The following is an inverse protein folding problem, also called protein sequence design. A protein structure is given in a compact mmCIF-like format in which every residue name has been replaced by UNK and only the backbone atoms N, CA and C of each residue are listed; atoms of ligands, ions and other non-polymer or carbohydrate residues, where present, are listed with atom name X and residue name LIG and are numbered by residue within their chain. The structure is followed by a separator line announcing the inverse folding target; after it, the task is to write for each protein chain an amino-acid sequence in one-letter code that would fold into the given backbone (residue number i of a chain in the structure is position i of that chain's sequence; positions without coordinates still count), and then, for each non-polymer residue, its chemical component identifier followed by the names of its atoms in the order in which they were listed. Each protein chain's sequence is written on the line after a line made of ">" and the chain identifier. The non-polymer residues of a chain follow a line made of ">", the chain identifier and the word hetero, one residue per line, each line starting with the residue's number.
data_IF_545512449011
#
_entry.id   IF_545512449011
#
_cell.length_a   1.000
_cell.length_b   1.000
_cell.length_c   1.000
_cell.angle_alpha   90.00
_cell.angle_beta   90.00
_cell.angle_gamma   90.00
#
_symmetry.space_group_name_H-M   'P 1'
#
loop_
_entity.id
_entity.type
_entity.pdbx_description
1 polymer ?
#
# COMPACT_ATOMS: atom_id res chain seq x y z
N UNK A 1 8.02 14.82 -36.42
CA UNK A 1 7.70 13.61 -35.74
C UNK A 1 7.72 12.58 -36.62
N UNK A 2 8.07 11.26 -35.95
CA UNK A 2 8.40 10.49 -36.93
C UNK A 2 7.12 9.58 -36.84
N UNK A 3 7.08 9.03 -38.08
CA UNK A 3 5.50 7.78 -37.95
C UNK A 3 5.90 6.70 -37.61
N UNK A 4 7.20 6.16 -37.28
CA UNK A 4 7.15 5.02 -37.11
C UNK A 4 7.03 4.85 -34.92
N UNK A 5 7.68 6.20 -34.34
CA UNK A 5 7.39 6.38 -33.24
C UNK A 5 6.35 6.67 -33.02
N UNK A 6 5.11 7.30 -33.55
CA UNK A 6 3.85 7.01 -33.57
C UNK A 6 3.21 5.78 -33.13
N UNK A 7 3.17 4.99 -34.22
CA UNK A 7 3.07 3.56 -33.85
C UNK A 7 3.32 2.83 -33.18
N UNK A 8 4.31 2.90 -32.88
CA UNK A 8 5.29 2.53 -31.43
C UNK A 8 4.62 2.85 -29.71
N UNK A 9 4.28 4.51 -29.96
CA UNK A 9 3.73 4.57 -28.95
C UNK A 9 2.07 4.61 -28.54
N UNK A 10 1.69 4.01 -29.75
CA UNK A 10 0.25 3.24 -30.28
C UNK A 10 -0.26 2.05 -29.59
N UNK A 11 1.08 1.60 -29.97
CA UNK A 11 1.40 -0.17 -29.57
C UNK A 11 1.42 -0.03 -27.92
N UNK A 12 2.44 0.48 -27.23
CA UNK A 12 2.32 0.77 -25.93
C UNK A 12 0.84 1.20 -25.15
N UNK A 13 -0.05 1.96 -25.73
CA UNK A 13 -0.93 2.50 -25.64
C UNK A 13 -2.43 1.42 -25.60
N UNK A 14 -2.15 0.96 -26.59
CA UNK A 14 -3.36 -0.57 -27.07
C UNK A 14 -3.38 -1.37 -26.48
N UNK A 15 -2.16 -1.77 -26.47
CA UNK A 15 -1.68 -3.33 -26.74
C UNK A 15 -1.24 -3.85 -25.22
N UNK A 16 0.10 -3.05 -24.44
CA UNK A 16 0.41 -3.23 -23.63
C UNK A 16 -0.14 -2.20 -22.13
N UNK A 17 -1.59 -1.56 -22.56
CA UNK A 17 -2.41 -0.40 -21.90
C UNK A 17 -1.46 0.74 -20.74
N UNK A 18 -0.25 1.03 -21.75
CA UNK A 18 0.49 1.93 -20.88
C UNK A 18 -0.41 3.56 -21.40
N UNK A 19 -0.61 4.48 -19.99
CA UNK A 19 -1.44 5.63 -19.79
C UNK A 19 -0.47 6.50 -21.10
N UNK A 20 -1.25 7.27 -21.55
CA UNK A 20 -1.16 8.54 -22.64
C UNK A 20 -0.22 9.61 -21.76
N UNK A 21 -0.46 9.73 -20.37
CA UNK A 21 0.49 10.58 -19.84
C UNK A 21 1.62 10.10 -19.77
N UNK A 22 2.28 8.76 -19.61
CA UNK A 22 3.39 8.14 -19.13
C UNK A 22 4.11 8.22 -20.61
N UNK A 23 2.95 7.06 -22.24
CA UNK A 23 4.13 7.63 -23.32
C UNK A 23 3.74 8.57 -23.72
N UNK A 24 3.27 9.55 -23.64
CA UNK A 24 3.52 10.86 -24.50
C UNK A 24 5.21 11.54 -23.75
N UNK A 25 5.71 11.07 -22.52
CA UNK A 25 7.14 11.44 -21.76
C UNK A 25 7.57 10.79 -22.94
N UNK A 26 7.41 9.21 -23.24
CA UNK A 26 8.80 8.48 -23.90
C UNK A 26 8.69 8.85 -25.43
N UNK A 27 8.04 9.55 -26.30
CA UNK A 27 8.11 10.26 -27.34
C UNK A 27 9.54 10.51 -27.71
N UNK A 28 10.45 11.81 -26.87
CA UNK A 28 11.64 11.44 -27.53
C UNK A 28 12.59 10.73 -27.73
N UNK A 29 12.10 9.35 -26.82
CA UNK A 29 13.24 8.06 -26.79
C UNK A 29 12.61 7.73 -27.87
N UNK A 30 11.74 7.28 -28.15
CA UNK A 30 11.13 6.57 -29.08
C UNK A 30 11.48 7.00 -30.76
N UNK A 31 11.57 8.63 -30.74
CA UNK A 31 11.70 9.17 -32.17
C UNK A 31 13.68 8.29 -32.29
N UNK A 32 14.22 8.83 -31.12
CA UNK A 32 15.66 8.41 -31.30
C UNK A 32 15.96 6.72 -31.60
N UNK A 33 14.91 5.81 -30.58
CA UNK A 33 15.07 4.53 -31.39
C UNK A 33 14.60 3.87 -32.69
N UNK A 34 13.75 4.51 -32.69
CA UNK A 34 13.12 4.63 -34.35
C UNK A 34 13.86 4.73 -35.42
N UNK A 35 14.87 5.81 -35.49
CA UNK A 35 15.87 6.81 -36.15
C UNK A 35 16.80 5.47 -36.44
N UNK A 36 17.06 4.65 -35.04
CA UNK A 36 18.14 3.53 -35.58
C UNK A 36 18.04 2.13 -36.74
N UNK A 37 16.28 2.10 -36.59
CA UNK A 37 16.04 0.75 -37.21
C UNK A 37 16.19 -0.33 -36.37
N UNK A 38 15.97 -0.08 -35.44
CA UNK A 38 15.87 -1.98 -34.90
C UNK A 38 14.99 -2.73 -35.47
N UNK A 39 15.54 -3.97 -35.53
CA UNK A 39 15.21 -5.15 -35.60
C UNK A 39 13.66 -5.28 -35.12
N UNK A 40 12.99 -6.17 -35.79
CA UNK A 40 11.85 -6.61 -35.26
C UNK A 40 11.61 -7.03 -33.45
N UNK A 41 12.55 -7.95 -33.49
CA UNK A 41 13.22 -8.20 -32.20
C UNK A 41 13.00 -7.57 -31.25
N UNK A 42 14.28 -6.78 -31.23
CA UNK A 42 14.52 -6.10 -30.50
C UNK A 42 13.30 -4.24 -30.36
N UNK A 43 12.56 -4.48 -31.06
CA UNK A 43 11.83 -3.60 -30.87
C UNK A 43 10.74 -4.25 -29.78
N UNK A 44 10.30 -5.43 -30.02
CA UNK A 44 9.40 -6.17 -29.44
C UNK A 44 9.81 -5.67 -27.80
N UNK A 45 11.10 -6.36 -27.65
CA UNK A 45 11.88 -6.57 -26.10
C UNK A 45 11.76 -4.85 -25.60
N UNK A 46 11.87 -3.31 -26.18
CA UNK A 46 11.90 -2.50 -25.72
C UNK A 46 10.47 -2.23 -25.60
N UNK A 47 9.71 -2.29 -26.41
CA UNK A 47 8.13 -2.05 -25.44
C UNK A 47 7.22 -3.11 -24.63
N UNK A 48 8.35 -4.42 -24.63
CA UNK A 48 7.64 -5.42 -23.52
C UNK A 48 8.75 -4.37 -22.01
N UNK A 49 10.01 -4.18 -22.33
CA UNK A 49 10.55 -3.71 -21.37
C UNK A 49 9.90 -2.51 -20.63
N UNK A 50 9.39 -1.45 -21.35
CA UNK A 50 8.77 -0.22 -20.85
C UNK A 50 7.38 -0.28 -20.55
N UNK A 51 6.54 -1.82 -20.88
CA UNK A 51 5.39 -1.99 -20.55
C UNK A 51 5.15 -2.32 -19.18
N UNK A 52 6.51 -3.20 -18.92
CA UNK A 52 7.02 -4.08 -17.61
C UNK A 52 7.46 -3.00 -16.26
N UNK A 53 8.18 -1.81 -16.83
CA UNK A 53 8.38 -0.71 -15.91
C UNK A 53 7.51 -0.32 -15.44
N UNK A 54 6.38 0.22 -16.69
CA UNK A 54 5.43 1.01 -16.13
C UNK A 54 4.42 0.26 -15.26
N UNK A 55 4.11 -1.25 -15.36
CA UNK A 55 3.84 -2.19 -14.49
C UNK A 55 3.85 -2.20 -13.27
N UNK A 56 5.66 -2.57 -13.35
CA UNK A 56 6.01 -2.56 -11.96
C UNK A 56 5.78 -1.22 -11.20
N UNK A 57 5.78 0.28 -11.35
CA UNK A 57 5.74 1.97 -10.96
C UNK A 57 4.01 1.37 -10.71
N UNK A 58 3.02 0.91 -11.22
CA UNK A 58 1.70 1.08 -11.16
C UNK A 58 1.11 -0.32 -9.98
N UNK A 59 1.98 -1.47 -9.86
CA UNK A 59 1.99 -1.94 -9.19
C UNK A 59 2.64 -1.59 -7.47
N UNK A 60 3.25 -0.47 -7.35
CA UNK A 60 3.79 -0.17 -6.47
C UNK A 60 2.20 0.95 -5.79
N UNK A 61 1.50 1.00 -6.44
CA UNK A 61 0.34 2.46 -5.65
C UNK A 61 -0.78 2.41 -5.52
N UNK A 62 -1.53 1.51 -5.55
CA UNK A 62 -2.51 0.91 -4.90
C UNK A 62 -2.89 0.30 -3.37
N UNK A 63 -1.92 -0.14 -2.85
CA UNK A 63 -2.13 -1.23 -1.37
C UNK A 63 -1.18 -0.04 -0.31
N UNK A 64 -0.68 0.91 -0.55
CA UNK A 64 0.45 1.43 0.37
C UNK A 64 -0.17 2.53 1.05
N UNK A 65 -1.32 3.23 1.36
CA UNK A 65 -1.50 4.25 2.29
C UNK A 65 -3.17 4.52 2.51
N UNK A 66 -3.86 4.18 2.01
CA UNK A 66 -5.52 3.61 2.39
C UNK A 66 -5.26 2.31 3.06
N UNK A 67 -4.67 1.71 2.76
CA UNK A 67 -4.22 0.21 3.53
C UNK A 67 -3.49 0.32 4.93
N UNK A 68 -2.68 1.34 4.76
CA UNK A 68 -2.48 1.63 5.66
C UNK A 68 -2.72 2.56 6.85
N UNK A 69 -3.50 3.00 6.80
CA UNK A 69 -4.52 4.48 6.97
C UNK A 69 -5.84 3.13 7.74
N UNK A 70 -6.13 1.97 7.26
CA UNK A 70 -7.50 1.19 7.64
C UNK A 70 -6.64 0.46 8.52
N UNK A 71 -5.31 -0.29 8.45
CA UNK A 71 -4.81 -1.13 9.31
C UNK A 71 -4.37 -0.44 10.54
N UNK A 72 -3.91 1.03 10.31
CA UNK A 72 -3.89 1.80 11.40
C UNK A 72 -5.08 2.25 12.39
N UNK A 73 -6.48 2.17 11.96
CA UNK A 73 -7.16 2.61 12.61
C UNK A 73 -7.69 1.61 13.23
N UNK A 74 -7.54 0.39 12.60
CA UNK A 74 -8.06 -1.04 13.05
C UNK A 74 -7.00 -1.14 14.38
N UNK A 75 -6.00 -0.79 14.31
CA UNK A 75 -4.80 -1.16 15.42
C UNK A 75 -5.36 0.17 16.71
N UNK A 76 -5.73 1.59 16.45
CA UNK A 76 -5.79 2.13 17.39
C UNK A 76 -7.32 1.44 17.93
N UNK A 77 -8.12 1.51 17.66
CA UNK A 77 -9.50 0.66 18.05
C UNK A 77 -9.36 -0.58 18.90
N UNK A 78 -8.37 -1.54 18.47
CA UNK A 78 -8.06 -2.66 19.64
C UNK A 78 -7.01 -1.92 20.64
N UNK A 79 -6.39 -1.22 20.20
CA UNK A 79 -5.20 -0.53 21.91
C UNK A 79 -6.62 0.05 22.73
N UNK A 80 -7.67 0.55 22.03
CA UNK A 80 -8.72 0.92 23.00
C UNK A 80 -9.62 0.12 23.42
N UNK A 81 -10.24 -1.24 23.11
CA UNK A 81 -10.57 -2.16 23.78
C UNK A 81 -9.31 -2.87 24.95
N UNK A 82 -8.13 -2.92 24.51
CA UNK A 82 -7.14 -3.04 25.52
C UNK A 82 -6.89 -2.43 26.92
N UNK A 83 -7.18 -1.20 26.50
CA UNK A 83 -7.43 0.29 27.55
C UNK A 83 -8.58 0.25 28.31
N UNK A 84 -9.77 -0.63 27.80
CA UNK A 84 -10.98 0.01 28.43
C UNK A 84 -10.77 -1.65 29.25
N UNK A 85 -10.49 -2.63 28.87
CA UNK A 85 -9.72 -3.64 29.19
C UNK A 85 -9.03 -4.02 30.45
N UNK A 86 -7.77 -3.24 30.78
CA UNK A 86 -7.05 -2.90 31.28
C UNK A 86 -7.83 -2.21 32.78
N UNK A 87 -8.31 -0.94 32.53
CA UNK A 87 -9.35 -0.91 33.68
C UNK A 87 -10.26 -1.16 34.35
N UNK A 88 -11.17 -2.24 33.56
CA UNK A 88 -11.88 -3.03 34.15
C UNK A 88 -11.10 -4.03 35.27
N UNK A 89 -9.97 -4.52 34.54
CA UNK A 89 -9.31 -5.47 35.35
C UNK A 89 -9.09 -4.55 36.94
N UNK A 90 -8.56 -3.32 36.63
CA UNK A 90 -8.07 -2.32 37.98
C UNK A 90 -9.07 -2.52 38.50
N UNK A 91 -10.74 -2.05 38.07
CA UNK A 91 -11.46 -2.28 39.22
C UNK A 91 -11.85 -3.62 39.78
N UNK A 92 -11.47 -4.47 39.22
CA UNK A 92 -11.80 -6.14 40.11
C UNK A 92 -10.64 -6.08 40.93
N UNK A 93 -9.48 -5.69 40.54
CA UNK A 93 -8.49 -6.03 41.33
C UNK A 93 -8.36 -5.21 42.46
N UNK A 94 -8.78 -3.13 42.27
CA UNK A 94 -9.13 -3.20 43.67
C UNK A 94 -10.26 -3.78 44.69
N UNK A 95 -11.87 -4.29 43.86
CA UNK A 95 -12.73 -4.89 44.71
C UNK A 95 -12.18 -6.51 45.02
N UNK A 96 -11.13 -7.28 44.73
CA UNK A 96 -10.36 -8.29 45.46
C UNK A 96 -9.21 -7.73 46.61
N UNK A 97 -9.00 -6.28 46.38
CA UNK A 97 -8.00 -5.85 47.57
C UNK A 97 -9.16 -5.31 48.51
N UNK A 98 -10.26 -4.60 48.38
CA UNK A 98 -10.97 -4.64 49.51
C UNK A 98 -11.80 -6.04 50.27
N UNK A 99 -11.94 -6.73 49.24
CA UNK A 99 -12.46 -8.30 49.95
C UNK A 99 -11.27 -8.94 50.54
N UNK A 100 -10.24 -8.74 50.31
CA UNK A 100 -9.44 -9.27 51.17
C UNK A 100 -8.32 -8.45 52.50
N UNK A 101 -8.58 -7.36 52.68
CA UNK A 101 -8.47 -6.07 53.69
C UNK A 101 -9.87 -6.45 54.61
N UNK A 102 -11.40 -7.29 53.87
CA UNK A 102 -12.06 -7.42 54.98
C UNK A 102 -12.58 -8.87 56.32
N UNK A 103 -11.32 -9.55 56.32
CA UNK A 103 -11.47 -10.46 57.19
C UNK A 103 -10.37 -9.52 58.00
N UNK A 104 -10.28 -8.88 58.99
CA UNK A 104 -9.71 -8.20 59.92
C UNK A 104 -10.58 -7.60 60.99
N UNK A 105 -11.11 -6.97 60.81
CA UNK A 105 -12.68 -6.17 61.94
C UNK A 105 -13.66 -6.93 62.25
N UNK A 106 -13.79 -8.14 62.59
CA UNK A 106 -15.20 -8.52 62.61
C UNK A 106 -14.95 -9.80 63.60
N UNK A 107 -13.82 -9.68 64.59
CA UNK A 107 -13.68 -10.49 66.11
C UNK A 107 -12.78 -9.62 67.62
N UNK A 108 -13.55 -9.61 68.10
CA UNK A 108 -13.34 -8.89 69.34
C UNK A 108 -13.45 -7.51 69.52
N UNK A 109 -14.95 -6.72 69.93
CA UNK A 109 -14.69 -6.55 70.90
C UNK A 109 -16.28 -6.94 72.33
N UNK A 110 -15.81 -7.52 73.06
CA UNK A 110 -17.17 -8.05 74.20
C UNK A 110 -18.56 -8.06 74.47
#
# INVERSE_FOLDING_TARGET
>A
MSPMAKKWLHVLEAEFGVGPEFSGHLMPFLEWFADQQPSLAEREKILMGIAAAYRSCQGGQTNSVEEVRLLLAEFATELKKLDETLKVLGVYLERVRQRIKRPALRRVIH
#
